data_IF_165085074140
#
_entry.id   IF_165085074140
#
_cell.length_a   1.000
_cell.length_b   1.000
_cell.length_c   1.000
_cell.angle_alpha   90.00
_cell.angle_beta   90.00
_cell.angle_gamma   90.00
#
_symmetry.space_group_name_H-M   'P 1'
#
loop_
_entity.id
_entity.type
_entity.pdbx_description
1 polymer ?
#
# COMPACT_ATOMS: atom_id res chain seq x y z
N UNK A 1 -1.31 0.31 9.98
CA UNK A 1 -1.65 1.92 9.67
C UNK A 1 -0.29 2.74 9.38
N UNK A 2 0.67 3.17 10.32
CA UNK A 2 1.48 4.03 10.79
C UNK A 2 2.74 3.22 9.39
N UNK A 3 2.78 2.32 8.81
CA UNK A 3 3.80 1.67 8.07
C UNK A 3 3.28 2.43 6.26
N UNK A 4 2.17 2.67 5.87
CA UNK A 4 1.71 3.09 4.62
C UNK A 4 1.97 4.13 4.42
N UNK A 5 1.74 5.07 5.29
CA UNK A 5 1.93 6.54 5.65
C UNK A 5 3.31 6.99 4.56
N UNK A 6 4.06 6.09 5.51
CA UNK A 6 5.75 5.82 4.95
C UNK A 6 6.13 5.45 3.90
N UNK A 7 5.24 4.36 3.43
CA UNK A 7 5.79 3.83 1.87
C UNK A 7 4.73 5.17 0.97
N UNK A 8 3.46 5.63 1.02
CA UNK A 8 2.92 6.55 0.20
C UNK A 8 3.90 7.68 -0.37
N UNK A 9 5.35 7.62 0.01
CA UNK A 9 6.18 8.79 0.06
C UNK A 9 6.68 8.59 -1.69
N UNK A 10 6.54 7.07 -2.10
CA UNK A 10 7.33 6.77 -3.14
C UNK A 10 6.83 5.74 -3.42
N UNK A 11 6.69 5.13 -5.14
CA UNK A 11 6.13 3.72 -5.78
C UNK A 11 7.66 3.12 -4.51
N UNK A 12 8.50 2.86 -4.90
CA UNK A 12 9.66 1.84 -4.50
C UNK A 12 9.16 1.80 -3.08
N UNK A 13 8.49 2.52 -2.18
CA UNK A 13 8.28 2.07 -0.78
C UNK A 13 7.13 1.67 -0.48
N UNK A 14 6.26 1.34 -1.30
CA UNK A 14 5.23 1.03 -1.69
C UNK A 14 5.52 -0.02 -2.00
N UNK A 15 6.00 -0.59 -2.94
CA UNK A 15 6.43 -2.22 -3.35
C UNK A 15 7.16 -2.88 -2.88
N UNK A 16 8.04 -2.21 -1.32
CA UNK A 16 9.00 -3.06 -0.62
C UNK A 16 7.70 -3.37 0.91
N UNK A 17 7.25 -2.32 1.14
CA UNK A 17 5.83 -2.80 1.94
C UNK A 17 5.14 -3.67 1.72
N UNK A 18 4.58 -3.83 0.26
CA UNK A 18 3.96 -4.85 0.06
C UNK A 18 4.22 -6.04 0.00
N UNK A 19 5.52 -6.48 -0.87
CA UNK A 19 6.05 -7.69 -0.52
C UNK A 19 6.64 -7.99 0.80
N UNK A 20 6.90 -7.11 1.75
CA UNK A 20 6.98 -7.52 3.46
C UNK A 20 5.77 -7.65 4.02
N UNK A 21 4.33 -6.94 3.76
CA UNK A 21 3.36 -8.00 3.93
C UNK A 21 3.01 -9.04 3.31
N UNK A 22 2.77 -9.63 2.17
CA UNK A 22 3.09 -10.52 1.61
C UNK A 22 3.58 -11.85 2.30
N UNK A 23 4.94 -11.30 2.64
CA UNK A 23 6.04 -12.65 3.54
C UNK A 23 5.54 -12.23 4.82
N UNK A 24 4.49 -11.55 5.24
CA UNK A 24 4.13 -11.74 6.71
C UNK A 24 2.83 -12.64 6.68
N UNK A 25 2.20 -12.76 5.61
CA UNK A 25 0.75 -13.98 5.07
C UNK A 25 -0.13 -12.71 5.15
N UNK A 26 0.31 -11.48 4.87
CA UNK A 26 -0.98 -10.55 4.54
C UNK A 26 -1.87 -10.62 3.07
N UNK A 27 -2.94 -11.00 3.28
CA UNK A 27 -3.73 -11.05 2.11
C UNK A 27 -3.78 -9.97 1.00
N UNK A 28 -3.99 -9.86 0.21
CA UNK A 28 -4.08 -8.85 -1.07
C UNK A 28 -5.28 -7.85 -0.53
N UNK A 29 -6.44 -8.52 0.04
CA UNK A 29 -7.49 -7.87 0.21
C UNK A 29 -7.23 -6.82 1.68
N UNK A 30 -6.67 -7.43 2.75
CA UNK A 30 -6.25 -6.95 4.13
C UNK A 30 -5.51 -5.28 3.17
N UNK A 31 -4.50 -5.45 2.39
CA UNK A 31 -3.26 -4.33 2.00
C UNK A 31 -4.20 -3.16 1.29
N UNK A 32 -5.05 -3.55 0.21
CA UNK A 32 -6.22 -3.12 -0.25
C UNK A 32 -7.03 -2.19 0.62
N UNK A 33 -7.18 -2.96 1.31
CA UNK A 33 -8.03 -2.30 2.65
C UNK A 33 -7.30 -1.66 3.79
N UNK A 34 -6.19 -1.34 3.65
CA UNK A 34 -5.39 -0.49 4.57
C UNK A 34 -4.83 0.57 3.83
N UNK A 35 -4.78 0.67 2.68
CA UNK A 35 -4.42 1.78 1.84
C UNK A 35 -5.84 2.81 1.91
N UNK A 36 -7.33 2.20 1.44
CA UNK A 36 -8.04 2.51 1.50
C UNK A 36 -8.35 3.37 2.85
N UNK A 37 -8.50 3.26 3.88
CA UNK A 37 -8.00 3.27 5.24
C UNK A 37 -7.19 4.50 5.35
N UNK A 38 -6.06 4.77 4.52
CA UNK A 38 -4.90 5.75 4.54
C UNK A 38 -5.11 7.20 3.95
N UNK A 39 -6.42 6.90 3.06
CA UNK A 39 -6.66 8.52 2.61
C UNK A 39 -7.03 9.25 2.93
N UNK A 40 -7.76 9.17 4.56
CA UNK A 40 -7.26 10.17 5.49
C UNK A 40 -6.75 11.07 6.22
N UNK A 41 -5.37 10.03 5.79
CA UNK A 41 -4.02 10.52 6.25
C UNK A 41 -2.83 11.65 5.45
N UNK A 42 -3.26 10.49 4.15
CA UNK A 42 -2.59 11.47 3.08
C UNK A 42 -3.34 12.31 1.78
N UNK A 43 -4.35 12.04 1.67
CA UNK A 43 -5.26 12.44 0.94
C UNK A 43 -5.46 11.50 -0.37
N UNK A 44 -6.59 11.40 -1.16
CA UNK A 44 -7.26 10.55 -1.90
C UNK A 44 -6.40 10.24 -3.06
N UNK A 45 -5.47 11.41 -3.55
CA UNK A 45 -4.44 10.98 -4.61
C UNK A 45 -3.71 9.95 -5.00
N UNK A 46 -3.00 10.48 -3.54
CA UNK A 46 -2.00 9.73 -3.02
C UNK A 46 -1.96 8.38 -2.65
N UNK A 47 -3.26 8.34 -1.87
CA UNK A 47 -3.84 6.82 -1.86
C UNK A 47 -4.06 6.17 -2.55
N UNK A 48 -5.09 6.32 -3.92
CA UNK A 48 -4.83 5.73 -5.07
C UNK A 48 -3.68 5.53 -5.54
N UNK A 49 -2.59 6.40 -5.85
CA UNK A 49 -1.47 6.13 -6.83
C UNK A 49 -1.10 5.05 -5.87
N UNK A 50 -1.06 4.80 -4.74
CA UNK A 50 -0.85 3.81 -3.46
C UNK A 50 -1.42 2.36 -3.89
N UNK A 51 -2.52 2.65 -4.17
CA UNK A 51 -3.33 1.09 -5.09
C UNK A 51 -3.15 0.69 -5.96
N UNK A 52 -2.14 1.77 -7.21
CA UNK A 52 -1.97 1.04 -8.07
C UNK A 52 -0.78 0.27 -7.94
N UNK A 53 0.30 1.14 -7.24
CA UNK A 53 1.21 0.32 -7.22
C UNK A 53 1.77 -0.62 -6.43
N UNK A 54 0.14 -0.75 -5.63
CA UNK A 54 0.62 -2.13 -4.60
C UNK A 54 -0.03 -3.38 -5.65
N UNK A 55 -1.28 -3.03 -6.42
CA UNK A 55 -1.59 -3.81 -7.27
C UNK A 55 -0.39 -4.75 -8.08
N UNK A 56 0.30 -3.37 -9.04
CA UNK A 56 1.40 -3.53 -9.39
C UNK A 56 2.15 -5.08 -8.90
N UNK A 57 2.34 -5.20 -7.33
CA UNK A 57 2.89 -6.06 -6.69
C UNK A 57 2.50 -7.16 -6.34
N UNK A 58 0.84 -7.14 -6.39
CA UNK A 58 -0.06 -8.16 -6.17
C UNK A 58 -0.37 -9.25 -7.10
N UNK A 59 -0.41 -8.85 -8.18
CA UNK A 59 -0.43 -9.06 -9.46
C UNK A 59 0.74 -9.85 -10.20
N UNK A 60 2.07 -9.28 -9.41
CA UNK A 60 2.75 -10.56 -9.70
C UNK A 60 2.90 -11.75 -8.91
#
# INVERSE_FOLDING_TARGET
MERIAVAAQSERAVHSAVRRAKAAGVSAAEIRHVIILSITTIGFPRAMAAMTWADDTLQK
#
